data_IF_048199176915
#
_entry.id   IF_048199176915
#
_cell.length_a   1.000
_cell.length_b   1.000
_cell.length_c   1.000
_cell.angle_alpha   90.00
_cell.angle_beta   90.00
_cell.angle_gamma   90.00
#
_symmetry.space_group_name_H-M   'P 1'
#
loop_
_entity.id
_entity.type
_entity.pdbx_description
1 polymer ?
#
# COMPACT_ATOMS: atom_id res chain seq x y z
N UNK A 1 1.28 2.70 -4.66
CA UNK A 1 1.68 2.70 -5.29
C UNK A 1 2.75 3.66 -3.88
N UNK A 2 3.61 2.92 -2.99
CA UNK A 2 3.95 4.07 -1.63
C UNK A 2 5.65 4.67 -2.65
N UNK A 3 6.04 5.73 -3.31
CA UNK A 3 6.39 6.32 -3.08
C UNK A 3 6.15 7.63 -2.83
N UNK A 4 7.04 8.17 -1.63
CA UNK A 4 7.09 9.72 -1.12
C UNK A 4 8.63 10.15 -1.02
N UNK A 5 9.11 11.02 -1.48
CA UNK A 5 10.42 11.50 -1.84
C UNK A 5 11.20 11.19 -0.62
N UNK A 6 12.82 10.72 -1.29
CA UNK A 6 14.04 10.65 -0.50
C UNK A 6 13.90 11.71 1.17
N UNK A 7 14.14 10.07 1.79
CA UNK A 7 14.80 10.83 3.00
C UNK A 7 13.52 10.19 3.94
N UNK A 8 13.82 9.23 3.90
CA UNK A 8 13.90 8.15 5.55
C UNK A 8 13.08 8.97 7.23
N UNK A 9 11.66 9.40 6.94
CA UNK A 9 11.34 9.45 8.14
C UNK A 9 9.46 9.41 7.95
N UNK A 10 8.99 9.30 6.95
CA UNK A 10 7.83 9.39 6.80
C UNK A 10 6.88 7.98 7.02
N UNK A 11 7.36 6.89 7.21
CA UNK A 11 7.15 5.81 7.98
C UNK A 11 6.34 5.74 8.85
N UNK A 12 7.02 6.63 10.10
CA UNK A 12 6.20 7.20 11.30
C UNK A 12 5.42 7.79 11.87
N UNK A 13 4.78 8.80 10.39
CA UNK A 13 3.72 9.29 10.31
C UNK A 13 2.84 9.35 9.42
N UNK A 14 3.11 7.87 9.00
CA UNK A 14 2.02 7.93 7.81
C UNK A 14 0.25 7.45 8.48
N UNK A 15 -1.05 7.54 8.03
CA UNK A 15 -2.31 7.23 8.21
C UNK A 15 -2.30 5.93 7.97
N UNK A 16 -1.29 5.42 7.17
CA UNK A 16 -1.57 4.15 6.33
C UNK A 16 -0.95 2.85 7.49
N UNK A 17 0.08 3.23 8.82
CA UNK A 17 -0.05 2.20 9.63
C UNK A 17 -0.89 2.08 10.22
N UNK A 18 -2.11 3.08 10.63
CA UNK A 18 -3.23 2.74 11.58
C UNK A 18 -3.89 2.25 10.94
N UNK A 19 -4.48 2.44 9.78
CA UNK A 19 -4.87 1.29 8.47
C UNK A 19 -4.41 0.19 8.51
N UNK A 20 -3.44 -0.26 8.33
CA UNK A 20 -3.08 -1.78 8.48
C UNK A 20 -3.13 -2.32 9.92
N UNK A 21 -2.86 -1.43 11.33
CA UNK A 21 -3.00 -2.47 12.51
C UNK A 21 -4.46 -2.37 12.96
N UNK A 22 -5.34 -1.50 12.21
CA UNK A 22 -7.03 -1.62 12.11
C UNK A 22 -7.77 -3.21 11.59
N UNK A 23 -6.80 -2.87 10.03
CA UNK A 23 -7.32 -4.26 8.96
C UNK A 23 -6.75 -5.44 9.64
N UNK A 24 -4.98 -5.49 10.46
CA UNK A 24 -4.54 -6.49 11.28
C UNK A 24 -5.71 -7.16 12.66
N UNK A 25 -5.92 -6.01 13.32
CA UNK A 25 -6.76 -5.99 14.50
C UNK A 25 -8.63 -6.51 14.23
N UNK A 26 -8.79 -5.96 12.95
CA UNK A 26 -10.41 -7.03 12.36
C UNK A 26 -10.11 -8.24 11.63
N UNK A 27 -9.24 -8.47 12.30
CA UNK A 27 -8.44 -10.36 11.40
C UNK A 27 -8.02 -10.57 9.91
N UNK A 28 -8.24 -9.18 9.25
CA UNK A 28 -7.77 -9.17 7.59
C UNK A 28 -6.55 -9.40 7.32
N UNK A 29 -6.44 -10.31 6.29
CA UNK A 29 -4.69 -10.51 5.72
C UNK A 29 -4.52 -9.42 4.91
N UNK A 30 -3.46 -8.94 5.40
CA UNK A 30 -2.83 -7.96 4.70
C UNK A 30 -1.79 -7.96 3.63
N UNK A 31 -1.29 -7.34 3.17
CA UNK A 31 -0.27 -7.86 2.26
C UNK A 31 0.45 -6.01 1.48
N UNK A 32 1.46 -5.69 1.76
CA UNK A 32 2.26 -4.39 1.32
C UNK A 32 2.96 -4.32 -0.02
N UNK A 33 2.50 -3.88 -0.92
CA UNK A 33 3.47 -3.59 -2.20
C UNK A 33 4.45 -2.07 -2.06
N UNK A 34 5.97 -2.43 -2.11
CA UNK A 34 6.72 -1.69 -1.81
C UNK A 34 7.93 -1.61 -2.12
N UNK A 35 7.90 -1.31 -3.56
CA UNK A 35 9.16 -1.77 -4.54
C UNK A 35 10.68 -1.18 -3.86
N UNK A 36 10.35 -0.44 -3.23
CA UNK A 36 11.98 0.31 -2.61
C UNK A 36 12.36 -0.47 -1.61
N UNK A 37 11.67 -1.64 -1.01
CA UNK A 37 11.66 -1.97 0.23
C UNK A 37 12.10 -3.60 -0.87
N UNK A 38 13.54 -3.98 -0.74
CA UNK A 38 13.65 -4.85 -1.54
C UNK A 38 14.43 -5.98 -0.95
N UNK A 39 14.96 -5.98 0.70
CA UNK A 39 15.39 -6.77 1.74
C UNK A 39 14.81 -7.58 2.33
N UNK A 40 13.13 -6.82 2.76
CA UNK A 40 12.30 -7.96 3.66
C UNK A 40 11.36 -8.27 3.05
N UNK A 41 11.45 -9.44 3.96
CA UNK A 41 10.07 -10.72 3.30
C UNK A 41 8.97 -10.00 4.00
N UNK A 42 8.85 -9.39 5.01
CA UNK A 42 7.55 -8.50 5.77
C UNK A 42 7.73 -7.13 6.31
N UNK A 43 6.62 -6.78 6.82
CA UNK A 43 7.10 -5.49 7.49
C UNK A 43 5.53 -5.20 8.02
N UNK A 44 5.44 -4.63 9.76
CA UNK A 44 4.27 -5.14 10.20
C UNK A 44 3.85 -6.28 10.43
N UNK A 45 4.40 -7.35 10.75
CA UNK A 45 4.00 -8.65 10.47
C UNK A 45 3.13 -8.85 9.40
N UNK A 46 2.68 -8.57 7.95
CA UNK A 46 2.54 -8.38 6.68
C UNK A 46 3.72 -8.52 5.55
N UNK A 47 3.32 -9.84 5.13
CA UNK A 47 4.22 -10.03 3.67
C UNK A 47 4.31 -8.66 2.74
N UNK A 48 5.32 -8.96 2.37
CA UNK A 48 5.53 -7.81 1.44
C UNK A 48 5.39 -8.24 -0.66
N UNK A 49 5.21 -8.07 -1.00
CA UNK A 49 4.68 -8.78 -2.57
C UNK A 49 5.15 -7.59 -3.58
N UNK A 50 6.30 -6.93 -3.81
CA UNK A 50 6.51 -6.77 -4.58
C UNK A 50 6.72 -6.67 -6.29
N UNK A 51 6.29 -7.91 -6.61
CA UNK A 51 5.30 -8.15 -7.95
C UNK A 51 3.88 -7.09 -7.93
N UNK A 52 3.88 -6.76 -8.56
CA UNK A 52 2.27 -5.87 -8.84
C UNK A 52 1.26 -6.44 -9.03
N UNK A 53 1.58 -7.46 -10.21
CA UNK A 53 0.22 -8.22 -10.83
C UNK A 53 0.00 -9.32 -9.47
N UNK A 54 0.79 -9.77 -9.16
CA UNK A 54 0.98 -10.98 -7.77
C UNK A 54 -0.15 -10.48 -7.09
N UNK A 55 0.42 -9.46 -6.90
CA UNK A 55 -0.28 -8.51 -5.36
C UNK A 55 -1.34 -8.13 -6.20
N UNK A 56 -1.71 -7.71 -6.79
CA UNK A 56 -3.70 -7.29 -7.45
C UNK A 56 -4.04 -8.46 -7.02
N UNK A 57 -3.72 -9.45 -7.70
CA UNK A 57 -4.18 -10.87 -8.11
C UNK A 57 -4.86 -11.82 -6.83
N UNK A 58 -3.74 -11.01 -5.77
CA UNK A 58 -4.40 -11.70 -3.94
C UNK A 58 -4.70 -11.24 -3.28
N UNK A 59 -4.92 -9.54 -3.69
CA UNK A 59 -5.77 -8.45 -3.05
C UNK A 59 -6.84 -7.66 -3.69
N UNK A 60 -8.06 -7.91 -2.55
CA UNK A 60 -9.53 -8.15 -3.30
C UNK A 60 -9.37 -6.22 -2.68
N UNK A 61 -9.10 -5.85 -1.95
CA UNK A 61 -8.89 -4.06 -2.30
C UNK A 61 -7.51 -3.39 -1.88
N UNK A 62 -7.16 -2.40 -2.58
CA UNK A 62 -6.02 -1.62 -2.59
C UNK A 62 -6.23 -0.40 -1.90
N UNK A 63 -5.50 -0.36 -1.13
CA UNK A 63 -5.24 1.32 -0.01
C UNK A 63 -3.85 2.10 -0.44
N UNK A 64 -4.35 2.89 -0.77
CA UNK A 64 -3.22 3.91 -1.28
C UNK A 64 -3.17 5.30 -0.85
N UNK A 65 -2.12 5.61 -0.70
CA UNK A 65 -2.44 7.14 0.02
C UNK A 65 -2.28 8.39 -1.33
N UNK A 66 -1.81 8.01 -2.29
CA UNK A 66 -1.37 8.28 -3.81
C UNK A 66 -2.03 7.85 -4.98
N UNK A 67 -2.72 7.89 -5.81
CA UNK A 67 -3.15 7.97 -7.22
C UNK A 67 -1.71 7.87 -7.63
N UNK A 68 -2.24 6.67 -8.51
CA UNK A 68 -0.99 6.25 -9.51
C UNK A 68 -1.26 5.73 -11.00
N UNK A 69 -0.45 5.87 -12.19
CA UNK A 69 -1.16 5.20 -13.13
C UNK A 69 -1.10 3.55 -13.34
N UNK A 70 -0.46 3.34 -12.44
CA UNK A 70 -0.49 1.67 -12.73
C UNK A 70 -1.72 0.83 -12.02
N UNK A 71 -2.33 1.84 -11.18
CA UNK A 71 -3.67 1.08 -10.40
C UNK A 71 -4.86 2.38 -11.31
N UNK A 72 -4.69 2.44 -12.01
CA UNK A 72 -5.68 2.79 -13.37
C UNK A 72 -6.60 1.59 -13.99
N UNK A 73 -5.08 0.25 -14.16
CA UNK A 73 -5.90 -0.45 -14.77
C UNK A 73 -6.62 -1.50 -13.28
N UNK A 74 -6.79 -0.89 -12.38
CA UNK A 74 -7.67 -1.62 -11.06
C UNK A 74 -8.08 -1.03 -10.19
N UNK A 75 -8.40 0.14 -10.88
CA UNK A 75 -9.56 1.65 -9.93
C UNK A 75 -10.63 1.10 -9.28
N UNK A 76 -11.61 0.35 -10.05
CA UNK A 76 -13.01 -0.86 -9.60
C UNK A 76 -12.56 -1.27 -7.89
N UNK A 77 -11.31 -1.46 -7.11
CA UNK A 77 -10.79 -1.64 -6.14
C UNK A 77 -9.48 -1.51 -5.36
N UNK A 78 -9.53 0.22 -5.69
CA UNK A 78 -8.63 0.95 -4.97
C UNK A 78 -9.68 2.03 -4.34
N UNK A 79 -8.91 1.82 -2.99
CA UNK A 79 -9.52 3.04 -2.72
C UNK A 79 -8.11 3.70 -1.91
N UNK A 80 -8.72 5.09 -2.45
CA UNK A 80 -7.27 6.23 -2.23
C UNK A 80 -8.12 7.45 -1.67
N UNK A 81 -7.81 8.05 -0.55
CA UNK A 81 -8.16 9.11 -0.11
C UNK A 81 -7.80 10.39 -0.90
N UNK A 82 -6.93 10.33 -1.95
CA UNK A 82 -6.78 11.59 -3.02
C UNK A 82 -7.92 11.61 -3.81
N UNK A 83 -9.02 12.51 -2.95
CA UNK A 83 -10.40 13.20 -3.87
C UNK A 83 -9.95 14.06 -5.34
N UNK A 84 -9.13 14.90 -4.34
CA UNK A 84 -8.57 15.85 -5.39
C UNK A 84 -7.31 15.79 -6.22
N UNK A 85 -7.57 15.25 -7.34
CA UNK A 85 -6.14 14.25 -8.46
C UNK A 85 -5.47 15.74 -8.36
N UNK A 86 -4.57 16.39 -7.83
CA UNK A 86 -3.34 16.97 -8.10
C UNK A 86 -2.39 16.30 -8.34
N UNK A 87 -1.78 15.95 -9.09
CA UNK A 87 -0.39 15.50 -9.30
C UNK A 87 -0.07 15.56 -10.66
#
# INVERSE_FOLDING_TARGET
>A
MLAMKKDSDNFRESSIIDIIRLLKKNGRNVFIHEPLIKDKKSIFGCPIINNFDLFIKKTKLVVTNRASKKLNKVSNKVYTRDIFGEN
#
